data_IF_134698909743
#
_entry.id   IF_134698909743
#
_cell.length_a   1.000
_cell.length_b   1.000
_cell.length_c   1.000
_cell.angle_alpha   90.00
_cell.angle_beta   90.00
_cell.angle_gamma   90.00
#
_symmetry.space_group_name_H-M   'P 1'
#
loop_
_entity.id
_entity.type
_entity.pdbx_description
1 polymer ?
#
# COMPACT_ATOMS: atom_id res chain seq x y z
N UNK A 1 -11.62 28.63 -3.44
CA UNK A 1 -11.20 28.38 -2.05
C UNK A 1 -10.96 26.96 -2.01
N UNK A 2 -9.88 26.77 -1.29
CA UNK A 2 -9.41 25.30 -1.69
C UNK A 2 -9.99 24.58 -0.34
N UNK A 3 -10.91 23.29 -0.29
CA UNK A 3 -11.35 22.72 0.81
C UNK A 3 -10.62 22.07 1.31
N UNK A 4 -10.71 22.13 3.06
CA UNK A 4 -9.28 21.36 3.78
C UNK A 4 -9.53 19.90 3.90
N UNK A 5 -8.86 19.19 3.41
CA UNK A 5 -8.86 18.39 3.75
C UNK A 5 -8.30 17.35 5.26
N UNK A 6 -9.36 17.22 5.54
CA UNK A 6 -9.89 16.65 6.76
C UNK A 6 -9.24 14.75 6.92
N UNK A 7 -7.98 14.86 7.11
CA UNK A 7 -7.14 13.15 7.27
C UNK A 7 -7.78 12.79 8.08
N UNK A 8 -8.01 11.15 8.28
CA UNK A 8 -8.70 10.23 8.65
C UNK A 8 -7.48 9.05 9.18
N UNK A 9 -6.48 9.31 9.98
CA UNK A 9 -5.57 8.21 10.29
C UNK A 9 -5.76 7.24 10.16
N UNK A 10 -6.53 6.25 11.12
CA UNK A 10 -7.14 5.41 10.82
C UNK A 10 -7.59 4.70 9.46
N UNK A 11 -7.81 5.26 8.70
CA UNK A 11 -8.51 5.02 7.49
C UNK A 11 -7.17 4.65 6.56
N UNK A 12 -6.29 5.51 6.38
CA UNK A 12 -5.05 5.79 6.50
C UNK A 12 -3.91 4.30 6.55
N UNK A 13 -4.09 3.70 7.41
CA UNK A 13 -3.64 2.76 8.22
C UNK A 13 -4.34 1.37 7.86
N UNK A 14 -5.80 1.35 7.31
CA UNK A 14 -6.36 0.35 7.09
C UNK A 14 -6.23 0.22 5.47
N UNK A 15 -6.11 1.17 4.80
CA UNK A 15 -5.92 1.35 3.46
C UNK A 15 -4.58 0.42 2.78
N UNK A 16 -3.39 1.21 3.91
CA UNK A 16 -2.11 0.66 3.71
C UNK A 16 -2.40 -0.91 4.28
N UNK A 17 -3.16 -1.93 4.89
CA UNK A 17 -2.87 -3.27 5.45
C UNK A 17 -3.43 -4.07 4.09
N UNK A 18 -4.73 -3.28 3.77
CA UNK A 18 -4.90 -3.51 2.32
C UNK A 18 -4.69 -3.67 1.13
N UNK A 19 -3.64 -2.51 1.23
CA UNK A 19 -2.83 -2.72 -0.10
C UNK A 19 -1.21 -3.65 0.17
N UNK A 20 -0.93 -3.82 1.71
CA UNK A 20 0.41 -5.09 1.49
C UNK A 20 -0.52 -5.99 1.80
N UNK A 21 -1.57 -6.63 1.82
CA UNK A 21 -2.13 -7.97 1.68
C UNK A 21 -2.27 -8.59 0.37
N UNK A 22 -2.98 -7.22 -0.53
CA UNK A 22 -3.10 -7.12 -2.07
C UNK A 22 -2.01 -7.66 -2.88
N UNK A 23 -0.76 -6.38 -2.24
CA UNK A 23 0.56 -6.93 -2.77
C UNK A 23 1.41 -8.22 -2.64
N UNK A 24 1.10 -8.68 -1.58
CA UNK A 24 1.43 -10.53 -0.61
C UNK A 24 0.78 -11.26 -1.85
N UNK A 25 -0.63 -11.21 -1.89
CA UNK A 25 -1.31 -11.96 -2.86
C UNK A 25 -1.13 -12.15 -3.95
N UNK A 26 -0.58 -10.95 -4.84
CA UNK A 26 -0.14 -10.75 -5.95
C UNK A 26 1.31 -11.26 -6.29
N UNK A 27 2.26 -11.30 -5.26
CA UNK A 27 3.22 -11.46 -4.97
C UNK A 27 3.13 -13.21 -5.39
N UNK A 28 2.59 -14.00 -4.78
CA UNK A 28 2.29 -15.04 -4.64
C UNK A 28 1.51 -15.75 -5.88
N UNK A 29 1.06 -14.64 -6.87
CA UNK A 29 0.33 -15.41 -8.00
C UNK A 29 1.70 -16.03 -8.69
N UNK A 30 1.23 -17.46 -9.39
CA UNK A 30 2.41 -18.16 -9.79
C UNK A 30 1.52 -18.23 -11.89
N UNK A 31 1.78 -17.18 -12.12
CA UNK A 31 1.23 -16.55 -13.34
C UNK A 31 1.97 -17.25 -14.52
N UNK A 32 3.32 -17.57 -13.93
CA UNK A 32 4.32 -17.78 -15.85
C UNK A 32 4.32 -19.09 -15.38
N UNK A 33 4.00 -20.11 -14.46
CA UNK A 33 4.21 -21.27 -14.61
C UNK A 33 3.32 -22.26 -15.25
N UNK A 34 1.97 -21.89 -15.72
CA UNK A 34 1.53 -22.48 -16.66
C UNK A 34 1.92 -22.39 -18.01
N UNK A 35 2.66 -20.94 -18.13
CA UNK A 35 2.76 -20.86 -19.65
C UNK A 35 4.42 -21.44 -19.51
N UNK A 36 5.01 -21.50 -18.41
CA UNK A 36 6.67 -22.72 -18.76
C UNK A 36 5.88 -23.41 -19.18
N UNK A 37 5.23 -24.03 -18.85
CA UNK A 37 4.71 -25.25 -18.64
C UNK A 37 4.06 -25.99 -19.97
N UNK A 38 3.62 -24.91 -20.79
CA UNK A 38 2.96 -24.84 -21.82
C UNK A 38 4.04 -24.60 -23.09
N UNK A 39 5.01 -23.85 -22.39
CA UNK A 39 6.14 -23.46 -23.58
C UNK A 39 7.17 -24.99 -23.73
N UNK A 40 7.10 -25.44 -23.04
CA UNK A 40 7.94 -27.07 -22.78
C UNK A 40 7.20 -27.64 -23.42
N UNK A 41 5.70 -28.20 -23.17
CA UNK A 41 5.45 -29.13 -24.30
C UNK A 41 5.29 -28.67 -25.58
N UNK A 42 5.36 -27.26 -25.61
CA UNK A 42 5.60 -27.31 -27.41
C UNK A 42 6.55 -26.49 -27.63
N UNK A 43 7.38 -27.35 -27.36
CA UNK A 43 9.22 -26.91 -27.51
C UNK A 43 9.56 -27.25 -29.52
N UNK A 44 9.85 -26.43 -30.15
CA UNK A 44 10.11 -26.17 -31.41
C UNK A 44 9.19 -25.87 -32.35
N UNK A 45 8.17 -25.29 -31.39
CA UNK A 45 6.83 -24.92 -32.37
C UNK A 45 6.85 -22.84 -31.74
N UNK A 46 7.00 -22.26 -32.57
CA UNK A 46 6.88 -20.44 -32.50
C UNK A 46 5.93 -20.58 -31.38
N UNK A 47 4.97 -21.35 -30.98
CA UNK A 47 4.12 -21.22 -29.68
C UNK A 47 4.87 -20.98 -28.34
N UNK A 48 5.82 -21.84 -28.43
CA UNK A 48 6.66 -22.15 -26.93
C UNK A 48 7.25 -20.76 -26.85
N UNK A 49 8.29 -19.73 -27.96
CA UNK A 49 8.44 -19.03 -27.55
C UNK A 49 7.90 -18.04 -27.52
N UNK A 50 6.41 -17.81 -27.55
CA UNK A 50 5.13 -16.89 -27.60
C UNK A 50 4.96 -17.35 -26.08
N UNK A 51 4.61 -18.27 -25.46
CA UNK A 51 4.62 -19.22 -24.21
C UNK A 51 5.61 -18.38 -22.95
N UNK A 52 6.99 -18.32 -23.56
CA UNK A 52 7.80 -18.16 -22.82
C UNK A 52 8.17 -16.57 -22.82
N UNK A 53 8.06 -15.99 -23.87
CA UNK A 53 7.55 -14.36 -23.65
C UNK A 53 6.68 -13.77 -22.99
N UNK A 54 5.19 -14.25 -23.26
CA UNK A 54 4.10 -13.99 -22.33
C UNK A 54 4.63 -14.10 -20.76
N UNK A 55 5.26 -15.53 -20.68
CA UNK A 55 5.41 -15.84 -19.06
C UNK A 55 6.21 -14.24 -18.71
N UNK A 56 7.50 -14.19 -19.28
CA UNK A 56 8.04 -12.71 -18.57
C UNK A 56 7.88 -11.75 -18.52
N UNK A 57 6.88 -11.29 -19.84
CA UNK A 57 5.53 -10.43 -19.66
C UNK A 57 4.86 -10.21 -18.39
N UNK A 58 4.27 -11.01 -18.00
CA UNK A 58 3.85 -11.32 -16.87
C UNK A 58 4.20 -11.25 -15.37
N UNK A 59 5.45 -11.83 -15.26
CA UNK A 59 6.14 -11.87 -14.26
C UNK A 59 6.22 -11.02 -13.85
N UNK A 60 7.14 -9.41 -14.97
CA UNK A 60 7.82 -8.67 -14.88
C UNK A 60 6.44 -7.39 -14.50
N UNK A 61 5.34 -8.02 -14.85
CA UNK A 61 4.37 -7.05 -14.47
C UNK A 61 3.37 -7.47 -13.18
N UNK A 62 3.98 -8.75 -12.78
CA UNK A 62 3.09 -8.83 -11.58
C UNK A 62 4.65 -8.61 -10.22
N UNK A 63 5.45 -8.62 -10.58
CA UNK A 63 6.47 -7.95 -10.23
C UNK A 63 6.51 -6.20 -9.42
N UNK A 64 6.26 -5.83 -10.42
CA UNK A 64 6.21 -4.76 -10.73
C UNK A 64 4.78 -3.71 -9.79
N UNK A 65 3.95 -4.54 -10.22
CA UNK A 65 2.38 -4.22 -9.24
C UNK A 65 2.73 -4.17 -8.36
N UNK A 66 3.20 -5.42 -7.77
CA UNK A 66 3.30 -6.26 -6.11
C UNK A 66 3.98 -4.54 -5.34
N UNK A 67 5.13 -4.23 -6.07
CA UNK A 67 6.42 -3.31 -5.55
C UNK A 67 5.49 -2.05 -4.89
N UNK A 68 4.86 -1.13 -6.81
CA UNK A 68 4.20 -0.23 -6.11
C UNK A 68 2.90 -0.45 -5.39
N UNK A 69 2.35 -1.24 -4.98
CA UNK A 69 1.22 -1.40 -4.16
C UNK A 69 1.97 -1.67 -2.68
N UNK A 70 2.94 -2.18 -2.15
CA UNK A 70 3.72 -1.87 -1.28
C UNK A 70 4.71 -0.85 -1.18
N UNK A 71 4.85 -0.02 -1.85
CA UNK A 71 5.82 1.33 -1.55
C UNK A 71 4.07 2.06 -1.63
N UNK A 72 3.08 1.84 -1.78
CA UNK A 72 1.79 2.96 -1.98
C UNK A 72 1.35 2.99 -0.38
N UNK A 73 1.31 1.56 0.27
CA UNK A 73 1.21 1.26 1.25
C UNK A 73 1.69 1.70 2.79
N UNK A 74 3.20 2.05 2.32
CA UNK A 74 4.54 2.19 2.90
C UNK A 74 3.94 4.00 3.24
N UNK A 75 3.52 4.18 1.96
CA UNK A 75 3.35 6.04 2.18
C UNK A 75 2.39 6.23 2.82
N UNK A 76 1.14 5.87 2.54
CA UNK A 76 -0.06 5.68 3.49
C UNK A 76 0.13 5.37 4.86
N UNK A 77 0.89 4.48 5.08
CA UNK A 77 1.44 4.59 6.94
C UNK A 77 1.97 5.28 6.99
N UNK A 78 2.75 5.94 6.57
CA UNK A 78 4.04 7.18 7.19
C UNK A 78 3.32 8.35 7.16
N UNK A 79 2.37 8.82 6.11
CA UNK A 79 1.07 9.98 6.19
C UNK A 79 0.21 9.71 7.43
N UNK A 80 0.03 8.37 7.99
CA UNK A 80 -0.90 8.18 8.82
C UNK A 80 -0.54 8.69 10.10
N UNK A 81 0.94 8.07 9.80
CA UNK A 81 2.17 8.20 11.43
C UNK A 81 2.21 10.01 11.79
N UNK A 82 2.69 10.86 10.54
CA UNK A 82 2.93 12.05 10.62
C UNK A 82 1.48 12.97 10.50
N UNK A 83 0.45 12.55 10.73
CA UNK A 83 -0.17 13.12 10.86
C UNK A 83 -1.07 13.16 12.21
N UNK A 84 -1.03 11.85 12.80
CA UNK A 84 -0.89 11.67 14.30
C UNK A 84 0.03 11.93 15.44
N UNK A 85 1.21 12.30 14.95
CA UNK A 85 2.54 12.97 15.45
C UNK A 85 2.06 14.67 15.75
N UNK A 86 1.52 15.04 14.41
CA UNK A 86 1.41 16.51 14.28
C UNK A 86 0.51 17.13 15.18
N UNK A 87 -0.94 16.14 15.34
CA UNK A 87 -1.75 16.23 16.63
C UNK A 87 -1.98 16.37 17.73
N UNK A 88 -0.95 15.00 17.90
CA UNK A 88 -0.31 14.85 19.39
C UNK A 88 0.59 16.20 20.06
N UNK A 89 1.11 16.60 19.34
CA UNK A 89 2.07 17.72 19.48
C UNK A 89 1.37 18.84 19.51
N UNK A 90 0.37 19.25 18.64
CA UNK A 90 -1.10 20.64 18.78
C UNK A 90 -1.68 19.97 20.62
N UNK A 91 -2.11 18.75 20.79
CA UNK A 91 -2.90 18.61 21.94
C UNK A 91 -1.96 19.13 22.89
N UNK A 92 -0.43 18.75 22.81
CA UNK A 92 0.03 19.13 23.91
C UNK A 92 0.72 20.36 24.47
N UNK A 93 0.62 21.01 22.77
CA UNK A 93 0.49 22.69 23.10
C UNK A 93 -0.38 23.20 23.92
N UNK A 94 -1.41 22.85 23.45
CA UNK A 94 -2.88 23.47 23.64
C UNK A 94 -3.17 22.95 24.95
N UNK A 95 -2.86 21.87 25.71
CA UNK A 95 -3.20 21.58 27.40
C UNK A 95 -1.94 22.55 28.18
N UNK A 96 -0.98 22.45 27.73
CA UNK A 96 -0.15 23.78 27.90
C UNK A 96 -0.64 24.87 28.58
N UNK A 97 -1.19 26.04 27.64
CA UNK A 97 -1.88 26.66 27.53
C UNK A 97 -3.05 26.75 28.23
N UNK A 98 -4.18 25.33 28.67
CA UNK A 98 -5.40 25.33 29.09
C UNK A 98 -5.37 25.28 30.20
N UNK A 99 -4.23 25.21 31.32
CA UNK A 99 -4.11 24.86 32.47
C UNK A 99 -5.31 24.55 33.34
N UNK A 100 -4.85 23.73 34.54
CA UNK A 100 -6.19 23.17 35.26
C UNK A 100 -7.10 23.89 35.14
N UNK A 101 -8.40 23.53 34.43
CA UNK A 101 -9.56 24.01 34.80
C UNK A 101 -10.42 24.11 35.74
N UNK A 102 -10.34 25.45 36.72
CA UNK A 102 -10.46 25.57 38.15
C UNK A 102 -11.78 25.87 37.79
N UNK A 103 -13.00 24.96 38.66
CA UNK A 103 -14.56 24.97 38.67
C UNK A 103 -14.91 25.71 39.53
N UNK A 104 -14.30 27.35 39.51
CA UNK A 104 -15.03 28.12 40.29
C UNK A 104 -16.40 27.41 40.29
N UNK A 105 -16.69 27.25 41.52
CA UNK A 105 -18.16 26.79 41.98
C UNK A 105 -18.80 28.58 42.70
N UNK A 106 -19.51 28.60 42.15
CA UNK A 106 -20.66 29.84 42.69
C UNK A 106 -21.81 29.25 42.94
#
# INVERSE_FOLDING_TARGET
MTPTLKVNPPVLTTSAQQEETLSSELAALTVGQPLAASAAALAGLQSAAACSQCETVLETARDLLSTEMSQYATKLSSAATEYEKTDSAAAEALGKFAGPVRYETV
#
